data_IF_296856233243
#
_entry.id   IF_296856233243
#
_cell.length_a   1.000
_cell.length_b   1.000
_cell.length_c   1.000
_cell.angle_alpha   90.00
_cell.angle_beta   90.00
_cell.angle_gamma   90.00
#
_symmetry.space_group_name_H-M   'P 1'
#
loop_
_entity.id
_entity.type
_entity.pdbx_description
1 polymer ?
#
# COMPACT_ATOMS: atom_id res chain seq x y z
N UNK A 1 17.39 -14.31 2.16
CA UNK A 1 17.35 -14.46 3.57
C UNK A 1 16.13 -15.69 4.57
N UNK A 2 16.30 -15.57 5.93
CA UNK A 2 15.94 -15.80 6.90
C UNK A 2 14.59 -15.14 7.01
N UNK A 3 13.53 -15.17 7.37
CA UNK A 3 12.23 -14.49 7.62
C UNK A 3 12.06 -14.42 8.49
N UNK A 4 11.35 -13.35 9.23
CA UNK A 4 10.48 -12.81 10.72
C UNK A 4 9.26 -13.30 10.29
N UNK A 5 8.36 -14.25 11.01
CA UNK A 5 6.90 -14.57 10.75
C UNK A 5 6.53 -13.78 11.75
N UNK A 6 5.44 -12.53 11.34
CA UNK A 6 4.21 -12.03 12.05
C UNK A 6 3.17 -12.38 11.70
N UNK A 7 2.34 -12.92 13.18
CA UNK A 7 1.15 -13.30 13.05
C UNK A 7 0.01 -12.09 13.03
N UNK A 8 -1.15 -12.27 11.99
CA UNK A 8 -2.00 -11.81 11.80
C UNK A 8 -3.61 -12.44 12.28
N UNK A 9 -3.56 -12.22 14.03
CA UNK A 9 -4.69 -13.06 14.47
C UNK A 9 -6.15 -12.46 13.57
N UNK A 10 -6.31 -11.19 13.24
CA UNK A 10 -7.57 -11.01 13.07
C UNK A 10 -7.49 -10.93 11.29
N UNK A 11 -6.49 -11.31 10.53
CA UNK A 11 -6.11 -11.31 8.78
C UNK A 11 -7.47 -11.96 8.77
N UNK A 12 -8.10 -11.19 7.36
CA UNK A 12 -9.08 -11.80 6.81
C UNK A 12 -9.00 -12.61 5.56
N UNK A 13 -7.91 -12.80 4.88
CA UNK A 13 -7.52 -13.79 4.30
C UNK A 13 -6.36 -14.57 4.86
N UNK A 14 -5.08 -13.77 4.96
CA UNK A 14 -3.88 -14.16 5.49
C UNK A 14 -3.27 -14.27 7.25
N UNK A 15 -3.35 -15.23 7.61
CA UNK A 15 -2.96 -15.45 9.60
C UNK A 15 -1.76 -14.93 9.52
N UNK A 16 -0.46 -14.87 8.69
CA UNK A 16 0.73 -14.11 8.95
C UNK A 16 1.40 -14.02 7.81
N UNK A 17 2.24 -13.17 8.46
CA UNK A 17 3.59 -12.04 7.07
C UNK A 17 4.76 -12.80 7.47
N UNK A 18 5.61 -12.98 6.41
CA UNK A 18 6.69 -12.96 6.47
C UNK A 18 7.82 -11.92 5.88
N UNK A 19 7.99 -11.35 6.68
CA UNK A 19 8.94 -10.00 6.38
C UNK A 19 10.77 -10.52 6.82
N UNK A 20 11.36 -9.36 6.40
CA UNK A 20 13.19 -9.11 6.31
C UNK A 20 13.48 -9.72 7.96
N UNK A 21 14.25 -10.93 8.45
CA UNK A 21 14.60 -10.59 9.89
C UNK A 21 15.44 -9.39 10.16
N UNK A 22 15.68 -8.90 9.71
CA UNK A 22 16.29 -7.40 10.29
C UNK A 22 15.22 -6.60 10.22
N UNK A 23 14.34 -7.35 10.53
CA UNK A 23 13.24 -5.63 10.68
C UNK A 23 12.96 -6.04 12.14
N UNK A 24 13.32 -7.19 13.30
CA UNK A 24 13.62 -7.44 14.44
C UNK A 24 14.20 -6.03 15.21
N UNK A 25 15.33 -5.70 14.54
CA UNK A 25 16.32 -5.22 14.85
C UNK A 25 16.39 -3.33 14.87
N UNK A 26 15.00 -2.90 14.32
CA UNK A 26 15.00 -1.29 14.28
C UNK A 26 13.41 -1.10 15.67
N UNK A 27 13.24 -0.28 16.39
CA UNK A 27 12.62 0.05 17.16
C UNK A 27 11.16 1.34 16.79
N UNK A 28 11.57 1.70 15.44
CA UNK A 28 10.84 2.56 14.82
C UNK A 28 10.78 2.25 13.16
N UNK A 29 9.70 2.69 12.46
CA UNK A 29 9.63 2.76 11.07
C UNK A 29 9.30 4.10 10.14
N UNK A 30 9.87 4.62 9.07
CA UNK A 30 9.88 5.46 8.42
C UNK A 30 9.25 5.15 6.99
N UNK A 31 7.96 5.21 6.72
CA UNK A 31 8.02 4.47 5.41
C UNK A 31 7.43 5.61 4.85
N UNK A 32 8.61 5.63 3.72
CA UNK A 32 8.86 6.67 2.56
C UNK A 32 8.20 5.72 1.05
N UNK A 33 6.90 6.49 0.47
CA UNK A 33 6.22 6.09 -0.21
C UNK A 33 6.32 6.81 -1.88
N UNK A 34 6.20 6.51 -2.69
CA UNK A 34 5.94 6.99 -4.11
C UNK A 34 4.30 6.51 -4.33
N UNK A 35 4.07 7.54 -4.63
CA UNK A 35 2.24 7.35 -5.08
C UNK A 35 2.09 7.01 -6.31
N UNK A 36 1.61 6.07 -7.00
CA UNK A 36 1.07 6.28 -8.56
C UNK A 36 0.32 5.16 -8.15
N UNK A 37 -0.01 4.90 -9.62
CA UNK A 37 -0.62 3.55 -10.00
C UNK A 37 0.37 2.61 -10.19
N UNK A 38 -0.45 1.04 -9.76
CA UNK A 38 0.15 -0.18 -10.07
C UNK A 38 -0.98 -1.03 -10.70
N UNK A 39 -0.19 -1.70 -11.63
CA UNK A 39 -0.24 -2.90 -12.77
C UNK A 39 -1.47 -4.01 -11.67
N UNK A 40 -1.40 -4.31 -11.13
CA UNK A 40 -1.89 -5.20 -9.70
C UNK A 40 -2.83 -4.55 -8.70
N UNK A 41 -2.35 -3.97 -8.25
CA UNK A 41 -2.64 -3.12 -6.53
C UNK A 41 -3.93 -2.17 -6.93
N UNK A 42 -3.80 -1.63 -8.24
CA UNK A 42 -4.34 -0.37 -8.97
C UNK A 42 -4.01 1.31 -8.47
N UNK A 43 -3.38 0.94 -7.80
CA UNK A 43 -2.53 2.39 -6.89
C UNK A 43 -1.04 1.98 -6.15
N UNK A 44 -0.16 2.08 -5.77
CA UNK A 44 0.79 1.80 -4.63
C UNK A 44 1.04 3.33 -3.45
N UNK A 45 0.71 3.42 -2.65
CA UNK A 45 1.38 4.20 -1.03
C UNK A 45 1.98 3.39 -0.32
N UNK A 46 1.39 3.75 0.79
CA UNK A 46 1.84 3.27 2.52
C UNK A 46 1.60 2.05 2.64
N UNK A 47 -0.15 1.75 2.23
CA UNK A 47 -0.34 0.55 2.68
C UNK A 47 0.76 -0.90 1.91
N UNK A 48 0.90 -0.41 0.34
CA UNK A 48 1.65 -1.08 -0.33
C UNK A 48 2.74 -1.48 -0.15
N UNK A 49 3.53 -0.18 0.44
CA UNK A 49 4.97 -0.48 1.28
C UNK A 49 4.67 -1.38 2.55
N UNK A 50 4.04 -0.74 3.17
CA UNK A 50 3.68 -1.93 4.32
C UNK A 50 3.52 -3.25 3.59
N UNK A 51 3.29 -3.64 2.96
CA UNK A 51 2.56 -5.04 2.11
C UNK A 51 3.65 -5.69 2.33
N UNK A 52 3.82 -5.44 1.00
CA UNK A 52 4.75 -5.83 -0.65
C UNK A 52 6.30 -5.37 -0.05
N UNK A 53 6.19 -4.16 -0.03
CA UNK A 53 7.44 -3.37 0.77
C UNK A 53 8.46 -3.68 1.59
N UNK A 54 8.14 -4.43 2.39
CA UNK A 54 8.55 -5.04 3.89
C UNK A 54 8.64 -6.56 3.81
N UNK A 55 7.40 -6.99 2.98
CA UNK A 55 7.93 -8.41 2.78
C UNK A 55 9.27 -9.29 2.02
N UNK A 56 9.58 -10.32 2.45
CA UNK A 56 10.71 -11.10 1.77
C UNK A 56 9.68 -11.83 0.56
N UNK A 57 10.75 -12.26 0.11
CA UNK A 57 10.71 -12.58 -1.53
C UNK A 57 9.48 -13.93 -0.91
N UNK A 58 9.48 -14.63 0.28
CA UNK A 58 8.37 -15.79 0.21
C UNK A 58 7.26 -15.17 0.70
N UNK A 59 7.36 -14.08 1.48
CA UNK A 59 5.97 -12.92 2.18
C UNK A 59 5.29 -12.53 0.80
N UNK A 60 6.33 -11.97 -0.05
CA UNK A 60 5.92 -11.45 -1.45
C UNK A 60 4.97 -11.97 -2.43
N UNK A 61 5.51 -13.34 -2.40
CA UNK A 61 4.87 -14.65 -2.95
C UNK A 61 3.02 -15.06 -2.16
N UNK A 62 3.22 -15.45 -0.86
CA UNK A 62 2.12 -15.59 -0.02
C UNK A 62 1.27 -14.42 -0.18
N UNK A 63 1.44 -12.93 -0.29
CA UNK A 63 0.76 -11.97 -0.16
C UNK A 63 -0.07 -11.96 -1.56
N UNK A 64 0.57 -11.79 -2.47
CA UNK A 64 0.18 -12.16 -4.13
C UNK A 64 -0.42 -13.32 -3.90
N UNK A 65 -0.47 -14.71 -3.86
CA UNK A 65 -1.41 -15.89 -3.98
C UNK A 65 -2.23 -15.65 -2.71
N UNK A 66 -2.55 -14.37 -2.09
CA UNK A 66 -3.50 -14.55 -0.97
C UNK A 66 -3.33 -16.11 -0.31
N UNK A 67 -2.48 -16.05 0.21
CA UNK A 67 -2.05 -17.24 1.33
C UNK A 67 -2.01 -18.43 0.50
N UNK A 68 -1.39 -18.59 -0.81
CA UNK A 68 -0.83 -19.58 -1.57
C UNK A 68 0.17 -19.09 -2.50
N UNK A 69 1.48 -19.41 -2.32
CA UNK A 69 2.38 -19.07 -2.82
C UNK A 69 2.67 -19.46 -4.17
N UNK A 70 2.00 -20.65 -4.41
CA UNK A 70 2.03 -21.17 -5.94
C UNK A 70 0.65 -20.72 -6.88
N UNK A 71 -0.14 -19.76 -6.60
CA UNK A 71 -1.16 -18.75 -7.14
C UNK A 71 -0.95 -17.46 -7.49
N UNK A 72 0.37 -17.10 -7.28
CA UNK A 72 0.70 -15.67 -7.66
C UNK A 72 -0.20 -14.58 -8.89
N UNK A 73 -0.32 -15.72 -9.85
CA UNK A 73 -1.07 -15.28 -11.11
C UNK A 73 -2.28 -15.25 -11.24
N UNK A 74 -3.04 -16.52 -10.12
CA UNK A 74 -4.33 -16.76 -10.17
C UNK A 74 -4.97 -16.53 -8.93
N UNK A 75 -4.55 -16.64 -8.26
CA UNK A 75 -5.61 -15.67 -6.97
C UNK A 75 -6.32 -14.72 -7.29
N UNK A 76 -7.89 -14.96 -6.42
CA UNK A 76 -8.64 -14.07 -6.51
C UNK A 76 -8.11 -13.02 -6.18
N UNK A 77 -8.60 -11.66 -7.21
CA UNK A 77 -8.05 -10.34 -7.28
C UNK A 77 -8.43 -9.57 -6.02
N UNK A 78 -9.76 -9.36 -5.37
CA UNK A 78 -10.05 -8.96 -4.11
C UNK A 78 -9.57 -9.54 -3.11
N UNK A 79 -9.33 -10.73 -2.91
CA UNK A 79 -8.59 -11.56 -2.03
C UNK A 79 -6.80 -11.06 -1.71
N UNK A 80 -6.39 -10.98 -3.09
CA UNK A 80 -4.77 -10.14 -3.16
C UNK A 80 -4.79 -9.00 -2.59
N UNK A 81 -5.75 -8.20 -2.73
CA UNK A 81 -6.13 -6.66 -2.19
C UNK A 81 -6.15 -6.71 -0.42
N UNK A 82 -6.86 -7.78 -0.18
CA UNK A 82 -7.10 -7.99 1.15
C UNK A 82 -5.96 -8.15 2.36
N UNK A 83 -5.33 -9.47 0.94
CA UNK A 83 -3.37 -10.01 1.93
C UNK A 83 -2.74 -8.63 2.03
N UNK A 84 -3.38 -7.77 0.93
CA UNK A 84 -2.25 -6.66 1.34
C UNK A 84 -2.39 -5.94 3.10
N UNK A 85 -4.33 -5.65 2.84
CA UNK A 85 -4.40 -5.01 3.79
C UNK A 85 -4.07 -5.67 5.43
N UNK A 86 -4.16 -7.21 5.18
CA UNK A 86 -3.90 -8.21 6.55
C UNK A 86 -2.58 -8.37 6.88
N UNK A 87 -1.32 -7.82 5.75
CA UNK A 87 0.22 -8.06 5.94
C UNK A 87 0.58 -6.63 6.21
N UNK A 88 0.01 -5.43 5.91
CA UNK A 88 0.43 -4.01 6.22
C UNK A 88 -0.21 -4.12 7.94
N UNK A 89 -1.27 -4.78 8.11
CA UNK A 89 -1.61 -4.51 10.44
C UNK A 89 -0.70 -5.30 10.81
N UNK A 90 0.04 -6.43 10.29
CA UNK A 90 0.71 -6.81 11.16
C UNK A 90 2.21 -6.07 11.35
N UNK A 91 2.53 -5.41 10.28
CA UNK A 91 3.83 -4.26 10.15
C UNK A 91 3.11 -3.25 11.32
N UNK A 92 2.34 -2.60 11.03
CA UNK A 92 1.35 -1.48 11.95
C UNK A 92 1.73 -2.00 13.49
N UNK A 93 0.83 -2.99 13.62
CA UNK A 93 1.09 -3.78 14.91
C UNK A 93 2.60 -4.14 15.56
N UNK A 94 3.32 -4.48 14.86
CA UNK A 94 4.85 -4.69 15.38
C UNK A 94 5.42 -3.72 15.84
N UNK A 95 5.07 -2.33 14.87
CA UNK A 95 6.17 -0.86 15.56
C UNK A 95 4.95 -0.23 16.54
N UNK A 96 3.67 -0.80 16.77
CA UNK A 96 3.37 -0.08 17.84
C UNK A 96 2.80 1.35 17.88
N UNK A 97 2.69 2.32 16.85
CA UNK A 97 2.47 3.18 17.19
C UNK A 97 3.74 4.16 16.39
N UNK A 98 5.26 3.23 16.34
CA UNK A 98 6.17 3.66 16.60
C UNK A 98 6.57 4.23 14.81
N UNK A 99 5.82 4.69 14.08
CA UNK A 99 6.08 4.74 12.40
C UNK A 99 5.15 5.87 11.99
N UNK A 100 5.85 6.45 10.81
CA UNK A 100 5.49 7.40 10.00
C UNK A 100 5.73 7.07 8.76
N UNK A 101 4.46 7.57 7.94
CA UNK A 101 4.19 7.54 6.95
C UNK A 101 4.66 8.33 5.89
N UNK A 102 4.99 8.90 4.44
CA UNK A 102 5.06 9.95 3.49
C UNK A 102 5.10 9.03 2.19
N UNK A 103 3.81 9.82 2.13
CA UNK A 103 3.53 9.66 0.31
C UNK A 103 3.81 11.08 -0.41
N UNK A 104 4.70 10.60 -1.32
CA UNK A 104 5.74 11.56 -2.35
C UNK A 104 4.36 11.11 -3.80
N UNK A 105 3.78 12.74 -4.03
CA UNK A 105 3.00 12.27 -5.06
C UNK A 105 3.33 13.07 -6.00
N UNK A 106 4.54 12.80 -6.61
CA UNK A 106 5.44 13.46 -7.75
C UNK A 106 5.86 12.70 -8.93
N UNK A 107 5.68 12.98 -10.01
CA UNK A 107 6.20 12.17 -11.08
C UNK A 107 4.89 11.01 -11.31
N UNK A 108 3.90 11.09 -10.96
CA UNK A 108 2.74 9.78 -11.37
C UNK A 108 2.14 9.12 -12.25
N UNK A 109 2.57 8.09 -12.22
CA UNK A 109 2.21 7.42 -13.34
C UNK A 109 1.85 6.62 -13.10
N UNK A 110 0.41 5.89 -14.04
CA UNK A 110 -0.14 4.64 -13.67
C UNK A 110 0.65 3.55 -13.94
N UNK A 111 2.06 2.92 -13.95
CA UNK A 111 2.63 1.91 -13.65
C UNK A 111 3.29 1.85 -12.57
N UNK A 112 4.04 1.19 -11.61
CA UNK A 112 4.81 1.31 -10.38
C UNK A 112 6.49 1.29 -10.89
N UNK A 113 7.18 1.89 -10.11
CA UNK A 113 8.56 2.17 -10.33
C UNK A 113 9.17 0.50 -10.66
N UNK A 114 8.82 -0.67 -9.97
CA UNK A 114 8.87 -1.95 -10.09
C UNK A 114 8.88 -2.33 -11.65
N UNK A 115 8.26 -1.46 -12.85
CA UNK A 115 8.11 -2.35 -13.68
C UNK A 115 9.43 -1.87 -14.67
N UNK A 116 9.89 -2.82 -15.55
CA UNK A 116 11.21 -2.50 -16.13
C UNK A 116 10.99 -1.47 -17.26
N UNK A 117 9.67 -1.59 -17.78
CA UNK A 117 9.02 -0.22 -18.56
C UNK A 117 7.76 0.10 -18.16
N UNK A 118 8.21 0.92 -17.64
CA UNK A 118 7.17 2.33 -16.75
C UNK A 118 6.35 3.45 -17.76
N UNK A 119 5.10 3.45 -17.80
CA UNK A 119 4.52 4.72 -18.43
C UNK A 119 5.11 6.29 -17.88
N UNK A 120 5.06 7.26 -18.85
CA UNK A 120 5.97 8.29 -18.19
C UNK A 120 5.08 9.12 -17.19
N UNK A 121 4.53 9.87 -16.60
CA UNK A 121 4.12 10.61 -16.01
C UNK A 121 2.65 10.98 -16.00
N UNK A 122 1.40 10.38 -16.24
CA UNK A 122 0.50 11.00 -16.12
C UNK A 122 -0.32 12.36 -15.92
N UNK A 123 0.36 13.00 -14.95
CA UNK A 123 -0.14 13.54 -14.18
C UNK A 123 0.88 14.93 -13.42
N UNK A 124 0.45 16.12 -13.29
CA UNK A 124 1.52 17.60 -12.34
C UNK A 124 1.61 16.62 -10.96
N UNK A 125 2.46 17.32 -10.52
CA UNK A 125 2.59 17.15 -8.99
C UNK A 125 2.06 17.78 -8.33
N UNK A 126 1.37 17.09 -7.17
CA UNK A 126 0.62 17.66 -5.98
C UNK A 126 1.45 17.95 -4.93
N UNK A 127 2.53 16.92 -4.45
CA UNK A 127 3.24 17.30 -3.20
C UNK A 127 3.32 16.33 -2.52
N UNK A 128 3.44 16.40 -0.98
CA UNK A 128 4.29 15.19 -0.05
C UNK A 128 2.98 15.71 0.85
N UNK A 129 2.64 14.51 1.46
CA UNK A 129 1.78 14.15 2.56
C UNK A 129 2.50 13.26 3.72
N UNK A 130 2.14 13.80 4.54
CA UNK A 130 3.02 12.98 6.08
C UNK A 130 1.77 12.41 7.23
N UNK A 131 1.74 11.82 7.57
CA UNK A 131 0.77 10.60 8.63
C UNK A 131 1.17 9.92 9.28
N UNK A 132 0.88 9.56 10.48
CA UNK A 132 0.73 8.86 11.22
C UNK A 132 -0.05 7.32 11.38
N UNK A 133 -0.74 7.88 10.26
CA UNK A 133 -2.17 6.80 10.14
C UNK A 133 -2.19 6.35 8.61
N UNK A 134 -1.41 4.83 8.08
CA UNK A 134 -1.15 4.81 6.77
C UNK A 134 -2.08 4.85 6.14
N UNK A 135 -3.68 4.58 6.27
CA UNK A 135 -5.13 4.13 5.62
C UNK A 135 -5.19 5.61 5.07
N UNK A 136 -5.33 6.48 6.51
CA UNK A 136 -5.79 8.08 6.25
C UNK A 136 -4.86 8.90 4.89
N UNK A 137 -3.52 8.29 5.47
CA UNK A 137 -2.70 8.96 4.28
C UNK A 137 -2.90 8.71 2.36
N UNK A 138 -3.41 7.24 2.53
CA UNK A 138 -3.71 6.76 1.31
C UNK A 138 -5.15 7.11 0.44
N UNK A 139 -5.55 7.19 1.79
CA UNK A 139 -6.85 7.97 1.53
C UNK A 139 -7.07 8.97 0.62
N UNK A 140 -6.44 10.21 1.81
CA UNK A 140 -5.87 11.71 1.42
C UNK A 140 -5.06 11.61 0.06
N UNK A 141 -4.45 10.94 -0.46
CA UNK A 141 -3.66 10.69 -1.72
C UNK A 141 -4.61 10.57 -2.84
N UNK A 142 -5.56 9.30 -2.66
CA UNK A 142 -6.40 9.35 -3.52
C UNK A 142 -7.90 10.39 -3.79
N UNK A 143 -8.21 10.65 -2.52
CA UNK A 143 -9.03 11.86 -2.55
C UNK A 143 -8.44 12.88 -3.62
N UNK A 144 -7.47 13.51 -3.23
CA UNK A 144 -6.96 14.97 -3.79
C UNK A 144 -6.66 13.96 -5.79
N UNK A 145 -5.84 12.87 -5.99
CA UNK A 145 -6.25 12.66 -7.02
C UNK A 145 -7.51 12.64 -8.00
N UNK A 146 -8.56 12.22 -7.01
CA UNK A 146 -10.40 11.99 -7.40
C UNK A 146 -10.70 14.05 -7.76
N UNK A 147 -10.11 14.44 -7.10
CA UNK A 147 -10.80 16.24 -6.97
C UNK A 147 -10.09 16.58 -8.14
N UNK A 148 -8.56 16.16 -8.64
CA UNK A 148 -7.65 17.25 -9.26
C UNK A 148 -8.63 17.45 -10.59
N UNK A 149 -8.34 18.54 -11.28
CA UNK A 149 -8.43 19.01 -12.94
C UNK A 149 -7.99 18.91 -13.64
N UNK A 150 -6.44 17.92 -13.43
CA UNK A 150 -5.62 17.27 -14.45
C UNK A 150 -5.71 16.57 -15.31
N UNK A 151 -6.02 17.25 -16.56
CA UNK A 151 -6.35 15.60 -17.41
C UNK A 151 -5.83 14.87 -17.66
N UNK A 152 -4.52 14.63 -17.36
CA UNK A 152 -3.94 13.28 -16.94
C UNK A 152 -4.26 12.22 -15.70
N UNK A 153 -5.55 13.48 -14.77
CA UNK A 153 -6.23 12.09 -13.87
C UNK A 153 -7.09 11.19 -14.46
N UNK A 154 -7.58 11.41 -15.26
CA UNK A 154 -8.59 10.17 -15.96
C UNK A 154 -8.17 9.00 -16.02
N UNK A 155 -6.87 9.25 -16.37
CA UNK A 155 -6.15 7.70 -17.08
C UNK A 155 -5.09 7.27 -16.12
N UNK A 156 -4.74 7.98 -14.53
CA UNK A 156 -4.68 7.29 -13.36
C UNK A 156 -5.79 6.90 -12.49
N UNK A 157 -7.58 7.04 -12.39
CA UNK A 157 -8.18 6.60 -12.34
C UNK A 157 -8.76 5.31 -12.59
N UNK A 158 -8.13 5.53 -14.36
CA UNK A 158 -8.56 4.76 -15.19
C UNK A 158 -8.14 2.84 -14.12
N UNK A 159 -6.41 3.12 -14.26
CA UNK A 159 -5.84 2.19 -13.88
C UNK A 159 -6.24 1.52 -12.07
N UNK A 160 -6.68 2.83 -10.99
CA UNK A 160 -6.78 2.54 -9.70
C UNK A 160 -8.38 1.85 -10.14
N UNK A 161 -9.07 2.07 -10.32
CA UNK A 161 -10.61 1.66 -10.98
C UNK A 161 -10.61 0.10 -11.37
N UNK A 162 -10.00 0.07 -12.53
CA UNK A 162 -9.92 -1.37 -13.21
C UNK A 162 -9.37 -1.99 -12.14
N UNK A 163 -8.80 -1.96 -11.16
CA UNK A 163 -7.87 -3.09 -10.48
C UNK A 163 -8.61 -2.85 -9.13
N UNK A 164 -9.62 -2.24 -8.77
CA UNK A 164 -10.35 -2.22 -7.45
C UNK A 164 -9.21 -1.46 -6.43
N UNK A 165 -8.49 -0.56 -6.83
CA UNK A 165 -7.26 -0.14 -5.84
C UNK A 165 -7.90 0.38 -4.58
N UNK A 166 -9.06 1.09 -4.51
CA UNK A 166 -9.81 0.98 -3.31
C UNK A 166 -10.35 0.26 -2.05
N UNK A 167 -10.49 -0.62 -2.83
CA UNK A 167 -10.48 -2.00 -1.98
C UNK A 167 -9.81 -2.20 -0.85
N UNK A 168 -8.39 -2.26 -1.50
CA UNK A 168 -7.23 -2.57 -0.37
C UNK A 168 -6.78 -1.33 1.04
N UNK A 169 -7.23 -0.16 0.98
CA UNK A 169 -8.00 0.71 2.13
C UNK A 169 -9.16 0.51 2.95
N UNK A 170 -10.66 -0.52 2.14
CA UNK A 170 -11.86 -0.51 2.80
C UNK A 170 -11.27 -2.17 3.46
N UNK A 171 -10.43 -3.10 2.80
CA UNK A 171 -10.14 -3.79 3.48
C UNK A 171 -9.23 -3.52 5.00
N UNK A 172 -8.47 -2.76 4.80
CA UNK A 172 -7.52 -1.63 5.96
C UNK A 172 -8.49 -1.19 7.00
N UNK A 173 -9.35 -0.67 7.09
CA UNK A 173 -9.80 0.36 7.66
C UNK A 173 -10.74 -0.77 8.38
N UNK A 174 -11.33 -1.72 7.90
CA UNK A 174 -12.20 -3.20 8.28
C UNK A 174 -11.51 -3.38 9.56
N UNK A 175 -10.07 -3.75 9.37
CA UNK A 175 -9.22 -4.26 10.45
C UNK A 175 -8.77 -3.38 11.63
N UNK A 176 -8.96 -2.43 11.67
CA UNK A 176 -9.57 -1.32 12.56
C UNK A 176 -7.93 -0.63 13.23
N UNK A 177 -6.99 -0.71 12.12
CA UNK A 177 -5.90 -0.36 12.60
C UNK A 177 -5.23 0.61 11.67
N UNK A 178 -6.19 1.86 11.60
CA UNK A 178 -6.80 3.22 11.10
C UNK A 178 -7.66 3.68 10.65
N UNK A 179 -7.80 4.59 10.30
CA UNK A 179 -9.25 5.45 9.65
C UNK A 179 -9.17 5.91 8.21
N UNK A 180 -10.44 5.71 7.77
CA UNK A 180 -10.34 7.11 6.26
C UNK A 180 -10.61 8.29 6.67
N UNK A 181 -10.90 8.58 7.96
CA UNK A 181 -11.04 9.98 8.09
C UNK A 181 -10.43 10.73 8.17
N UNK A 182 -9.59 11.57 7.92
CA UNK A 182 -8.85 12.91 8.15
C UNK A 182 -8.92 14.42 7.68
N UNK A 183 -8.07 14.65 8.75
CA UNK A 183 -7.87 16.88 8.34
C UNK A 183 -6.70 16.86 7.68
N UNK A 184 -7.18 17.39 6.18
CA UNK A 184 -5.79 17.88 5.89
C UNK A 184 -5.14 19.41 6.39
N UNK A 185 -3.95 19.24 6.45
CA UNK A 185 -3.21 20.56 7.30
C UNK A 185 -2.17 21.08 5.80
N UNK A 186 -2.42 21.97 5.28
CA UNK A 186 -1.10 22.55 4.52
C UNK A 186 -0.33 23.46 5.23
N UNK A 187 1.12 23.03 4.82
CA UNK A 187 2.12 23.54 5.69
C UNK A 187 2.47 24.37 4.25
N UNK A 188 3.14 26.12 4.75
CA UNK A 188 3.83 26.83 3.78
C UNK A 188 5.39 26.59 3.92
#
# INVERSE_FOLDING_TARGET
GPDLELAIPDGKVIQKNFVGKDLADYDSLLVLSHFKGHPMGGYGGALKQLSIGIASSAGKAYIHGAGKPEDIWTADHDSFLESMADAASSVVDYFKGNAVYINVMKNMSVDCDCCAVAEDPCMEDMGILISTDPIAIDQACLDLVYASDDPGRDHLLERIESRHGVHTIEAAAALGFGTREYELITVA
#
